data_IF_352360814017
#
_entry.id   IF_352360814017
#
_cell.length_a   1.000
_cell.length_b   1.000
_cell.length_c   1.000
_cell.angle_alpha   90.00
_cell.angle_beta   90.00
_cell.angle_gamma   90.00
#
_symmetry.space_group_name_H-M   'P 1'
#
loop_
_entity.id
_entity.type
_entity.pdbx_description
1 polymer ?
#
# COMPACT_ATOMS: atom_id res chain seq x y z
N UNK A 1 -15.09 -16.61 0.11
CA UNK A 1 -15.26 -15.17 -1.10
C UNK A 1 -13.82 -14.27 -0.18
N UNK A 2 -13.17 -13.75 -1.56
CA UNK A 2 -11.97 -13.11 -0.80
C UNK A 2 -11.99 -11.48 -0.86
N UNK A 3 -12.00 -11.55 0.02
CA UNK A 3 -12.21 -9.84 0.36
C UNK A 3 -10.85 -8.82 0.19
N UNK A 4 -10.49 -7.51 -0.55
CA UNK A 4 -9.16 -7.12 -0.60
C UNK A 4 -9.73 -5.80 0.51
N UNK A 5 -8.86 -5.09 1.01
CA UNK A 5 -8.73 -4.23 1.92
C UNK A 5 -7.85 -3.45 2.07
N UNK A 6 -8.04 -2.13 1.87
CA UNK A 6 -7.10 -0.97 1.50
C UNK A 6 -8.00 0.47 2.38
N UNK A 7 -6.82 1.20 2.81
CA UNK A 7 -6.99 2.78 3.27
C UNK A 7 -6.93 3.57 1.66
N UNK A 8 -7.67 4.40 2.00
CA UNK A 8 -7.40 5.41 0.74
C UNK A 8 -7.24 6.88 0.60
N UNK A 9 -6.77 7.31 -0.09
CA UNK A 9 -6.83 9.10 0.31
C UNK A 9 -7.30 9.65 -0.71
N UNK A 10 -6.55 9.92 -1.81
CA UNK A 10 -6.71 10.37 -3.45
C UNK A 10 -6.53 9.87 -4.32
N UNK A 11 -5.92 8.69 -4.52
CA UNK A 11 -5.35 7.90 -5.66
C UNK A 11 -6.28 7.56 -6.45
N UNK A 12 -7.27 7.98 -7.08
CA UNK A 12 -8.08 7.99 -8.10
C UNK A 12 -7.99 7.03 -9.05
N UNK A 13 -6.53 7.21 -9.73
CA UNK A 13 -6.22 6.62 -10.78
C UNK A 13 -5.37 4.83 -10.67
N UNK A 14 -4.51 5.27 -9.39
CA UNK A 14 -4.35 3.90 -8.76
C UNK A 14 -5.48 3.15 -7.98
N UNK A 15 -6.12 3.61 -7.50
CA UNK A 15 -7.74 2.65 -7.55
C UNK A 15 -8.60 2.29 -8.51
N UNK A 16 -8.52 2.52 -9.78
CA UNK A 16 -8.96 1.94 -10.97
C UNK A 16 -8.23 1.29 -11.61
N UNK A 17 -7.10 0.99 -11.34
CA UNK A 17 -6.01 -0.01 -11.39
C UNK A 17 -6.07 -1.36 -10.99
N UNK A 18 -5.99 -0.73 -9.31
CA UNK A 18 -6.53 -2.00 -8.60
C UNK A 18 -7.70 -2.65 -8.92
N UNK A 19 -8.56 -2.16 -9.00
CA UNK A 19 -10.01 -2.68 -9.21
C UNK A 19 -10.25 -3.59 -10.36
N UNK A 20 -9.30 -3.01 -11.20
CA UNK A 20 -9.23 -4.10 -12.53
C UNK A 20 -8.16 -4.68 -12.98
N UNK A 21 -7.18 -4.74 -12.09
CA UNK A 21 -6.30 -5.89 -11.94
C UNK A 21 -6.96 -7.47 -11.03
N UNK A 22 -7.48 -6.37 -10.33
CA UNK A 22 -8.02 -7.73 -8.83
C UNK A 22 -9.19 -8.43 -9.14
N UNK A 23 -10.31 -7.26 -9.78
CA UNK A 23 -12.10 -8.04 -10.37
C UNK A 23 -11.98 -9.31 -10.76
N UNK A 24 -10.86 -10.12 -11.69
CA UNK A 24 -11.14 -11.76 -11.63
C UNK A 24 -11.24 -12.28 -10.58
N UNK A 25 -10.78 -11.84 -9.46
CA UNK A 25 -10.22 -12.89 -8.48
C UNK A 25 -10.55 -12.31 -7.13
N UNK A 26 -11.03 -11.42 -6.86
CA UNK A 26 -11.49 -10.50 -5.65
C UNK A 26 -12.86 -10.50 -5.52
N UNK A 27 -14.18 -11.12 -4.60
CA UNK A 27 -15.35 -10.78 -4.07
C UNK A 27 -15.70 -9.61 -3.96
N UNK A 28 -15.15 -8.68 -2.68
CA UNK A 28 -15.55 -7.65 -2.60
C UNK A 28 -14.07 -6.86 -2.11
N UNK A 29 -14.29 -5.03 -2.14
CA UNK A 29 -13.07 -4.33 -2.12
C UNK A 29 -13.68 -3.79 -0.68
N UNK A 30 -12.90 -3.34 0.61
CA UNK A 30 -13.22 -2.69 1.29
C UNK A 30 -12.49 -1.85 1.39
N UNK A 31 -12.73 -0.05 0.82
CA UNK A 31 -12.10 0.85 0.48
C UNK A 31 -12.27 1.90 1.78
N UNK A 32 -11.70 2.12 2.88
CA UNK A 32 -11.43 2.72 3.86
C UNK A 32 -11.26 3.86 3.85
N UNK A 33 -12.38 4.95 3.48
CA UNK A 33 -12.11 6.61 3.38
C UNK A 33 -12.15 7.58 4.58
N UNK A 34 -11.34 8.39 4.73
CA UNK A 34 -11.47 9.64 5.87
C UNK A 34 -11.41 11.07 5.52
N UNK A 35 -12.89 11.65 6.11
CA UNK A 35 -12.69 13.31 5.60
C UNK A 35 -11.43 13.92 6.08
N UNK A 36 -11.03 13.47 6.73
CA UNK A 36 -9.37 14.15 7.26
C UNK A 36 -7.95 13.49 6.59
N UNK A 37 -7.07 14.42 6.59
CA UNK A 37 -5.49 13.61 6.42
C UNK A 37 -5.11 12.94 7.51
N UNK A 38 -3.76 12.73 7.66
CA UNK A 38 -3.20 11.85 9.19
C UNK A 38 -2.43 13.15 9.62
N UNK A 39 -2.46 13.89 9.04
CA UNK A 39 -1.74 15.33 9.69
C UNK A 39 -3.03 16.30 10.00
N UNK A 40 -4.40 15.26 10.43
CA UNK A 40 -5.34 16.71 11.05
C UNK A 40 -5.89 17.73 10.39
N UNK A 41 -5.79 17.31 8.77
CA UNK A 41 -6.40 18.59 7.85
C UNK A 41 -7.99 17.75 7.46
N UNK A 42 -8.87 19.02 7.19
CA UNK A 42 -9.98 18.39 6.52
C UNK A 42 -9.73 18.12 5.22
N UNK A 43 -10.26 17.13 4.18
CA UNK A 43 -10.26 16.33 3.28
C UNK A 43 -11.77 16.29 2.88
N UNK A 44 -11.84 16.33 1.07
CA UNK A 44 -12.79 15.80 0.96
C UNK A 44 -12.85 14.25 0.60
N UNK A 45 -14.09 13.53 0.37
CA UNK A 45 -14.11 12.20 0.38
C UNK A 45 -13.98 11.87 -0.72
N UNK A 46 -12.66 11.62 -1.83
CA UNK A 46 -12.25 11.67 -3.42
C UNK A 46 -13.17 10.78 -3.69
N UNK A 47 -13.13 9.92 -2.90
CA UNK A 47 -13.76 8.59 -3.55
C UNK A 47 -15.65 8.44 -3.58
N UNK A 48 -16.11 9.17 -2.73
CA UNK A 48 -17.40 9.52 -2.58
C UNK A 48 -17.99 10.26 -3.81
N UNK A 49 -16.90 11.29 -3.75
CA UNK A 49 -17.57 12.53 -5.47
C UNK A 49 -16.98 11.62 -6.64
N UNK A 50 -16.64 10.81 -6.46
CA UNK A 50 -16.11 10.13 -7.87
C UNK A 50 -16.80 8.52 -8.20
N UNK A 51 -17.46 8.45 -7.63
CA UNK A 51 -18.42 7.01 -7.62
C UNK A 51 -18.93 6.76 -8.49
N UNK A 52 -19.09 7.10 -9.47
CA UNK A 52 -19.67 7.39 -11.06
C UNK A 52 -18.62 6.80 -11.88
N UNK A 53 -17.37 7.15 -11.39
CA UNK A 53 -16.42 6.05 -11.97
C UNK A 53 -15.74 4.80 -11.92
N UNK A 54 -16.60 4.59 -10.98
CA UNK A 54 -16.36 3.17 -10.83
C UNK A 54 -17.77 2.39 -10.42
N UNK A 55 -18.40 2.76 -11.27
CA UNK A 55 -19.64 1.93 -11.16
C UNK A 55 -19.62 0.65 -12.15
N UNK A 56 -18.44 0.26 -12.90
CA UNK A 56 -18.65 -1.00 -12.72
C UNK A 56 -18.40 -1.70 -11.86
N UNK A 57 -17.94 -1.42 -10.90
CA UNK A 57 -17.33 -2.07 -9.29
C UNK A 57 -18.54 -2.07 -8.18
N UNK A 58 -19.83 -1.17 -8.51
CA UNK A 58 -20.19 -0.59 -7.06
C UNK A 58 -20.71 -1.82 -6.25
N UNK A 59 -21.19 -2.63 -7.03
CA UNK A 59 -22.53 -3.50 -6.60
C UNK A 59 -20.82 -4.92 -5.37
N UNK A 60 -19.35 -4.23 -5.64
CA UNK A 60 -18.77 -4.87 -4.83
C UNK A 60 -17.84 -4.57 -4.33
N UNK A 61 -17.57 -2.91 -4.17
CA UNK A 61 -16.94 -1.88 -3.50
C UNK A 61 -17.64 -1.73 -2.39
N UNK A 62 -17.50 -2.06 -0.76
CA UNK A 62 -17.77 -1.52 0.38
C UNK A 62 -16.85 -0.21 1.09
N UNK A 63 -17.87 0.78 0.95
CA UNK A 63 -17.08 1.74 1.40
C UNK A 63 -17.34 2.38 2.65
N UNK A 64 -16.03 2.43 3.59
CA UNK A 64 -16.43 2.75 4.76
C UNK A 64 -15.87 3.97 5.29
N UNK A 65 -16.54 5.23 5.85
CA UNK A 65 -15.73 6.77 5.87
C UNK A 65 -15.69 6.40 7.15
N UNK A 66 -14.70 6.99 7.75
CA UNK A 66 -14.21 7.47 9.08
C UNK A 66 -14.20 9.01 8.77
N UNK A 67 -15.53 9.76 9.52
CA UNK A 67 -15.76 10.63 9.47
C UNK A 67 -15.43 11.85 10.94
N UNK A 68 -14.86 11.24 11.64
CA UNK A 68 -13.90 11.30 13.16
C UNK A 68 -12.80 10.47 13.43
N UNK A 69 -11.90 10.60 13.56
CA UNK A 69 -10.70 10.63 14.39
C UNK A 69 -10.87 10.41 15.83
N UNK A 70 -10.22 9.59 16.80
CA UNK A 70 -10.03 9.58 17.81
C UNK A 70 -9.10 10.64 18.74
N UNK A 71 -9.47 11.11 20.20
CA UNK A 71 -8.91 12.21 20.63
C UNK A 71 -6.92 11.28 20.60
N UNK A 72 -6.45 12.73 20.52
CA UNK A 72 -4.91 12.44 19.75
C UNK A 72 -4.14 13.97 20.29
N UNK A 73 -4.29 13.99 21.47
CA UNK A 73 -3.73 15.45 22.03
C UNK A 73 -2.12 15.88 21.92
N UNK A 74 -1.44 14.28 21.16
CA UNK A 74 0.34 15.21 20.50
C UNK A 74 -0.02 15.09 19.30
N UNK A 75 -1.22 15.08 18.88
CA UNK A 75 -1.66 15.01 17.11
C UNK A 75 -0.39 14.29 16.55
N UNK A 76 -0.29 13.18 17.01
CA UNK A 76 0.19 11.94 16.23
C UNK A 76 -0.22 11.47 14.97
N UNK A 77 0.28 11.62 13.97
CA UNK A 77 -0.10 11.21 12.73
C UNK A 77 -0.55 9.73 12.42
N UNK A 78 0.53 8.82 13.26
CA UNK A 78 0.60 7.19 13.63
C UNK A 78 -0.83 6.80 14.07
N UNK A 79 -1.31 7.72 14.81
CA UNK A 79 -3.00 7.49 15.44
C UNK A 79 -3.96 7.27 14.93
N UNK A 80 -4.04 7.98 13.93
CA UNK A 80 -4.95 8.75 12.72
C UNK A 80 -4.61 7.10 11.67
N UNK A 81 -3.69 6.87 11.58
CA UNK A 81 -3.43 6.37 10.12
C UNK A 81 -3.89 4.56 10.65
N UNK A 82 -3.30 4.37 11.96
CA UNK A 82 -3.75 3.25 12.50
C UNK A 82 -5.09 2.85 12.36
N UNK A 83 -5.85 4.18 13.04
CA UNK A 83 -7.54 4.08 12.95
C UNK A 83 -8.11 4.22 12.11
N UNK A 84 -7.93 4.98 11.04
CA UNK A 84 -8.63 4.50 9.39
C UNK A 84 -8.30 3.11 9.03
N UNK A 85 -6.92 2.44 9.36
CA UNK A 85 -6.48 0.91 8.90
C UNK A 85 -7.44 0.14 9.80
N UNK A 86 -7.45 0.18 11.27
CA UNK A 86 -8.71 -0.71 11.47
C UNK A 86 -9.98 -0.47 11.42
N UNK A 87 -10.39 0.80 11.23
CA UNK A 87 -12.02 0.57 10.26
C UNK A 87 -12.30 -0.25 8.88
N UNK A 88 -11.31 -0.99 8.79
CA UNK A 88 -11.50 -2.30 7.53
C UNK A 88 -12.41 -3.09 8.69
N UNK A 89 -12.58 -3.37 9.69
CA UNK A 89 -13.32 -4.06 10.49
C UNK A 89 -14.82 -3.88 10.01
N UNK A 90 -14.96 -2.72 9.78
CA UNK A 90 -16.72 -2.10 9.44
C UNK A 90 -17.20 -2.78 8.15
N UNK A 91 -15.95 -3.29 7.06
CA UNK A 91 -16.31 -3.61 6.15
C UNK A 91 -16.47 -4.81 6.11
N UNK A 92 -15.84 -5.52 7.13
CA UNK A 92 -16.30 -6.85 7.32
C UNK A 92 -17.38 -7.87 8.61
N UNK A 93 -18.37 -6.58 8.13
CA UNK A 93 -19.17 -7.20 9.33
C UNK A 93 -19.90 -8.68 8.50
N UNK A 94 -20.14 -8.61 7.27
CA UNK A 94 -20.76 -9.90 6.73
C UNK A 94 -19.82 -11.34 6.14
N UNK A 95 -18.49 -10.93 7.02
CA UNK A 95 -17.68 -11.96 6.24
C UNK A 95 -17.71 -12.92 7.07
N UNK A 96 -17.52 -14.29 6.71
CA UNK A 96 -17.56 -15.71 7.61
C UNK A 96 -15.74 -15.85 7.83
N UNK A 97 -15.44 -17.10 8.68
CA UNK A 97 -14.66 -17.28 9.68
C UNK A 97 -13.21 -17.56 8.24
N UNK A 98 -13.93 -18.15 7.62
CA UNK A 98 -13.11 -19.07 6.17
C UNK A 98 -13.20 -18.33 4.97
N UNK A 99 -13.38 -16.88 4.82
CA UNK A 99 -13.41 -16.01 3.83
C UNK A 99 -11.66 -15.88 4.26
N UNK A 100 -11.09 -15.43 3.04
CA UNK A 100 -9.55 -14.45 2.86
C UNK A 100 -9.81 -13.32 2.41
N UNK A 101 -8.75 -12.56 3.95
CA UNK A 101 -8.42 -11.36 3.73
C UNK A 101 -7.50 -10.77 3.26
N UNK A 102 -7.41 -10.20 2.58
CA UNK A 102 -6.10 -9.00 1.74
C UNK A 102 -5.93 -8.05 2.50
N UNK A 103 -4.87 -7.71 2.87
CA UNK A 103 -5.00 -5.97 4.18
C UNK A 103 -3.10 -5.21 3.19
N UNK A 104 -3.52 -4.43 3.10
CA UNK A 104 -2.64 -3.04 2.18
C UNK A 104 -2.49 -1.45 2.12
N UNK A 105 -1.96 -1.10 1.74
CA UNK A 105 -2.22 0.18 0.87
C UNK A 105 -2.97 -0.03 -0.63
N UNK A 106 -4.00 1.51 -0.72
CA UNK A 106 -3.95 1.36 -2.65
C UNK A 106 -3.47 1.11 -3.01
N UNK A 107 -1.92 1.43 -3.23
CA UNK A 107 -0.81 1.28 -4.07
C UNK A 107 -0.09 -0.01 -3.97
N UNK A 108 -0.53 -0.80 -2.87
CA UNK A 108 0.31 -2.11 -3.23
C UNK A 108 -0.73 -3.06 -3.65
N UNK A 109 -0.24 -3.38 -5.31
CA UNK A 109 -1.06 -4.10 -5.67
C UNK A 109 -0.81 -5.79 -5.90
N UNK A 110 -1.21 -6.56 -5.29
CA UNK A 110 -1.05 -8.49 -5.54
C UNK A 110 -1.07 -8.48 -6.94
N UNK A 111 -0.32 -9.95 -6.97
CA UNK A 111 -0.96 -10.04 -8.77
C UNK A 111 -1.88 -11.73 -8.49
N UNK A 112 -3.13 -11.12 -9.17
CA UNK A 112 -3.93 -12.11 -9.34
C UNK A 112 -3.92 -13.60 -8.83
N UNK A 113 -2.81 -14.32 -10.01
CA UNK A 113 -2.59 -15.48 -9.92
C UNK A 113 -2.00 -15.91 -8.76
N UNK A 114 -1.06 -14.81 -7.74
CA UNK A 114 -0.45 -15.63 -6.30
C UNK A 114 -2.13 -15.51 -5.46
N UNK A 115 -2.67 -15.10 -5.64
CA UNK A 115 -4.24 -14.85 -4.45
C UNK A 115 -5.13 -15.85 -5.16
N UNK A 116 -5.35 -16.48 -5.91
CA UNK A 116 -6.13 -17.71 -6.70
C UNK A 116 -5.39 -18.60 -6.12
N UNK A 117 -4.24 -19.31 -6.11
CA UNK A 117 -3.38 -20.17 -5.52
C UNK A 117 -3.29 -20.25 -3.96
N UNK A 118 -3.86 -19.13 -3.23
CA UNK A 118 -3.62 -19.17 -1.72
C UNK A 118 -4.28 -20.24 -0.89
N UNK A 119 -4.12 -21.16 -0.56
CA UNK A 119 -4.97 -22.07 0.72
C UNK A 119 -5.65 -21.34 1.72
N UNK A 120 -6.80 -21.98 2.48
CA UNK A 120 -7.41 -20.98 3.12
C UNK A 120 -7.50 -21.73 4.23
N UNK A 121 -6.32 -21.52 4.87
CA UNK A 121 -5.75 -22.31 6.16
C UNK A 121 -4.71 -21.23 7.83
N UNK A 122 -4.70 -21.72 8.45
CA UNK A 122 -3.72 -21.14 9.63
C UNK A 122 -2.60 -20.37 8.88
N UNK A 123 -2.09 -20.30 8.03
CA UNK A 123 -0.56 -18.99 7.35
C UNK A 123 -1.26 -17.98 7.12
N UNK A 124 -0.23 -16.69 7.53
CA UNK A 124 -0.51 -15.25 7.34
C UNK A 124 0.49 -15.16 5.83
N UNK A 125 -0.28 -15.20 4.85
CA UNK A 125 0.52 -14.89 3.75
C UNK A 125 1.32 -13.07 3.36
N UNK A 126 2.70 -13.51 2.98
CA UNK A 126 3.40 -12.02 3.43
C UNK A 126 3.51 -11.83 1.69
N UNK A 127 3.47 -11.09 0.93
CA UNK A 127 3.42 -11.03 -0.09
C UNK A 127 4.44 -9.74 -0.45
N UNK A 128 5.49 -10.21 -0.86
CA UNK A 128 6.88 -9.54 -1.60
C UNK A 128 6.68 -9.14 -3.29
N UNK A 129 6.22 -7.83 -2.88
CA UNK A 129 6.04 -7.31 -3.77
C UNK A 129 7.55 -5.95 -4.94
N UNK A 130 7.66 -5.71 -5.79
CA UNK A 130 8.45 -5.03 -6.53
C UNK A 130 8.30 -4.04 -6.27
N UNK A 131 8.98 -2.98 -5.76
CA UNK A 131 9.03 -1.66 -5.69
C UNK A 131 9.34 -0.73 -6.60
N UNK A 132 8.12 0.18 -7.26
CA UNK A 132 8.42 1.13 -8.05
C UNK A 132 7.85 2.32 -7.26
N UNK A 133 8.71 3.70 -7.83
CA UNK A 133 8.41 5.12 -7.22
C UNK A 133 8.54 5.93 -8.15
N UNK A 134 7.65 7.29 -7.91
CA UNK A 134 7.63 8.44 -8.52
C UNK A 134 6.84 7.82 -9.73
N UNK A 135 7.02 6.87 -10.95
CA UNK A 135 6.29 6.24 -11.90
C UNK A 135 6.25 4.51 -12.33
N UNK A 136 5.16 4.41 -12.96
CA UNK A 136 4.76 2.81 -12.79
C UNK A 136 6.25 1.82 -13.25
N UNK A 137 7.13 2.97 -14.43
CA UNK A 137 8.09 2.20 -15.25
C UNK A 137 9.55 2.64 -14.45
N UNK A 138 9.05 3.03 -13.07
CA UNK A 138 10.89 3.06 -12.39
C UNK A 138 11.33 2.19 -11.22
N UNK A 139 11.90 1.75 -11.06
CA UNK A 139 11.92 0.30 -10.32
C UNK A 139 13.19 0.84 -9.40
N UNK A 140 13.04 0.00 -8.09
CA UNK A 140 14.30 0.56 -7.06
C UNK A 140 14.97 -0.77 -7.54
N UNK A 141 16.19 -0.57 -8.03
CA UNK A 141 17.74 -1.00 -8.56
C UNK A 141 18.93 -1.00 -7.58
N UNK A 142 18.10 -0.47 -5.70
CA UNK A 142 19.07 -0.55 -5.10
C UNK A 142 19.50 -1.78 -4.56
N UNK A 143 21.25 -2.27 -4.65
CA UNK A 143 22.01 -3.18 -4.17
C UNK A 143 21.27 -3.84 -2.83
N UNK A 144 20.74 -4.08 -2.70
CA UNK A 144 20.27 -4.68 -0.97
C UNK A 144 20.69 -6.14 -0.99
N UNK A 145 21.63 -6.81 -0.09
CA UNK A 145 22.25 -7.79 0.34
C UNK A 145 20.48 -9.33 -0.37
N UNK A 146 19.73 -8.61 0.46
CA UNK A 146 18.16 -9.49 -0.41
C UNK A 146 17.41 -8.59 -1.42
N UNK A 147 16.92 -9.83 -2.68
CA UNK A 147 15.98 -9.12 -3.21
C UNK A 147 14.91 -8.99 -2.57
N UNK A 148 15.22 -7.95 -1.58
CA UNK A 148 14.20 -6.72 -0.18
C UNK A 148 13.16 -6.50 -1.18
N UNK A 149 12.27 -7.92 -1.66
CA UNK A 149 11.03 -6.99 -1.65
C UNK A 149 10.08 -6.48 -1.13
N UNK A 150 9.22 -5.52 -1.03
CA UNK A 150 8.38 -4.55 -0.24
C UNK A 150 7.22 -5.77 0.33
N UNK A 151 7.18 -5.94 1.80
CA UNK A 151 5.89 -7.05 1.66
C UNK A 151 5.08 -5.66 2.20
N UNK A 152 3.94 -6.01 0.91
CA UNK A 152 2.55 -4.79 1.06
C UNK A 152 1.57 -5.46 1.87
N UNK A 153 1.18 -6.48 0.73
CA UNK A 153 -0.08 -7.05 1.12
C UNK A 153 0.09 -8.58 1.85
N UNK A 154 -0.50 -8.32 2.96
CA UNK A 154 -0.92 -9.12 4.14
C UNK A 154 -1.66 -10.13 3.56
N UNK A 155 -2.59 -11.59 3.58
CA UNK A 155 -3.54 -12.24 3.24
C UNK A 155 -3.89 -13.35 4.59
N UNK A 156 -4.81 -13.52 5.23
CA UNK A 156 -5.21 -14.00 5.83
C UNK A 156 -6.32 -14.76 5.97
N UNK A 157 -6.87 -15.87 6.58
CA UNK A 157 -8.34 -16.08 7.24
C UNK A 157 -9.15 -15.61 7.90
N UNK A 158 -10.17 -15.10 7.80
CA UNK A 158 -11.05 -14.15 8.58
C UNK A 158 -11.12 -14.30 10.21
N UNK A 159 -11.04 -15.82 10.43
CA UNK A 159 -11.70 -15.73 11.70
C UNK A 159 -10.19 -15.74 12.70
N UNK A 160 -8.84 -15.56 11.97
CA UNK A 160 -7.43 -15.04 12.62
C UNK A 160 -7.04 -13.92 12.52
N UNK A 161 -7.66 -12.90 11.78
CA UNK A 161 -7.74 -11.35 12.07
C UNK A 161 -8.68 -10.71 13.18
N UNK A 162 -7.67 -9.82 14.27
CA UNK A 162 -8.55 -9.57 15.23
C UNK A 162 -8.13 -8.02 14.76
N UNK A 163 -7.09 -7.27 14.96
CA UNK A 163 -6.24 -5.81 14.46
C UNK A 163 -5.99 -5.54 12.90
N UNK A 164 -6.24 -5.51 12.43
CA UNK A 164 -5.86 -4.81 10.51
C UNK A 164 -4.59 -3.98 10.93
N UNK A 165 -4.14 -3.23 11.98
CA UNK A 165 -3.48 -2.52 12.32
C UNK A 165 -1.93 -3.79 12.27
N UNK A 166 -1.94 -4.60 13.26
CA UNK A 166 -1.23 -5.57 14.04
C UNK A 166 -0.68 -6.38 12.64
N UNK A 167 -1.76 -6.65 11.93
CA UNK A 167 -0.98 -7.22 10.34
C UNK A 167 -0.19 -6.90 9.72
N UNK A 168 -0.26 -5.45 9.61
CA UNK A 168 0.26 -4.44 8.20
C UNK A 168 1.51 -4.02 9.19
N UNK A 169 1.63 -3.81 10.71
CA UNK A 169 2.58 -3.67 11.65
C UNK A 169 3.96 -5.14 11.08
N UNK A 170 3.74 -6.20 10.95
CA UNK A 170 4.34 -7.22 10.77
C UNK A 170 5.01 -6.93 9.49
N UNK A 171 4.50 -7.08 8.03
CA UNK A 171 4.79 -6.27 6.87
C UNK A 171 6.07 -5.64 7.17
N UNK A 172 5.72 -4.79 7.97
CA UNK A 172 6.21 -3.69 7.94
C UNK A 172 8.09 -3.95 8.70
N UNK A 173 7.84 -4.94 10.00
CA UNK A 173 8.50 -5.29 10.49
C UNK A 173 9.36 -6.04 9.75
N UNK A 174 9.17 -6.95 9.07
CA UNK A 174 10.12 -8.06 8.67
C UNK A 174 10.82 -7.89 6.91
N UNK A 175 10.20 -6.67 6.59
CA UNK A 175 10.26 -5.63 5.48
C UNK A 175 12.30 -5.10 5.99
N UNK A 176 11.87 -4.12 7.08
CA UNK A 176 13.14 -4.05 8.00
C UNK A 176 14.26 -4.49 8.34
N UNK A 177 13.90 -6.16 8.49
CA UNK A 177 14.89 -6.97 8.77
C UNK A 177 15.71 -7.12 7.78
N UNK A 178 15.08 -7.50 6.61
CA UNK A 178 15.56 -7.59 5.46
C UNK A 178 16.33 -6.21 5.06
N UNK A 179 16.37 -4.99 5.40
CA UNK A 179 17.28 -4.63 5.31
C UNK A 179 18.51 -4.20 6.21
N UNK A 180 20.09 -4.44 6.02
CA UNK A 180 21.06 -4.98 6.99
C UNK A 180 21.39 -3.40 7.67
N UNK A 181 20.56 -2.28 7.16
CA UNK A 181 20.82 -0.92 7.56
C UNK A 181 19.70 -0.50 8.87
N UNK A 182 18.99 -1.48 8.94
CA UNK A 182 17.64 -1.14 10.00
C UNK A 182 17.14 -2.28 11.18
N UNK A 183 18.44 -3.48 11.01
CA UNK A 183 18.56 -5.30 11.52
C UNK A 183 18.12 -4.78 13.06
N UNK A 184 19.27 -3.91 13.79
CA UNK A 184 18.95 -3.63 15.16
C UNK A 184 17.77 -2.85 15.69
N UNK A 185 17.46 -2.05 14.82
CA UNK A 185 16.30 -1.60 15.32
C UNK A 185 14.57 -2.62 15.45
N UNK A 186 14.67 -3.27 13.80
CA UNK A 186 13.61 -3.89 13.88
C UNK A 186 13.71 -5.27 14.62
N UNK A 187 15.08 -5.84 14.68
CA UNK A 187 14.74 -6.80 15.70
C UNK A 187 14.44 -7.04 17.22
N UNK A 188 14.71 -5.91 17.52
CA UNK A 188 13.99 -5.53 18.96
C UNK A 188 12.15 -5.07 19.25
N UNK A 189 12.20 -4.95 17.53
CA UNK A 189 11.08 -4.50 17.67
C UNK A 189 9.98 -6.27 17.55
N UNK A 190 10.60 -7.19 16.74
CA UNK A 190 10.64 -7.95 16.28
C UNK A 190 10.01 -9.16 17.30
N UNK A 191 11.48 -9.10 18.24
CA UNK A 191 11.30 -9.60 19.17
C UNK A 191 10.34 -9.37 20.34
N UNK A 192 9.48 -8.03 20.23
CA UNK A 192 8.33 -7.69 21.24
C UNK A 192 7.70 -7.83 20.62
N UNK A 193 7.22 -8.11 18.88
CA UNK A 193 5.94 -8.26 18.61
C UNK A 193 6.00 -9.67 18.39
N UNK A 194 7.03 -10.44 18.14
CA UNK A 194 6.59 -12.17 18.46
C UNK A 194 6.19 -12.55 19.67
N UNK A 195 7.06 -12.27 20.89
CA UNK A 195 6.22 -12.62 21.97
C UNK A 195 5.36 -12.24 22.70
N UNK A 196 4.48 -10.89 22.48
CA UNK A 196 2.93 -10.45 22.43
C UNK A 196 1.87 -11.11 21.52
N UNK A 197 2.02 -10.69 20.34
CA UNK A 197 1.36 -10.67 19.26
C UNK A 197 1.28 -11.85 17.95
N UNK A 198 2.37 -12.72 18.18
CA UNK A 198 2.29 -13.61 17.19
C UNK A 198 2.31 -14.91 17.27
N UNK A 199 2.56 -15.03 18.75
CA UNK A 199 2.15 -16.94 19.43
C UNK A 199 1.38 -17.35 18.86
N UNK A 200 1.79 -18.87 18.01
CA UNK A 200 0.96 -19.62 17.06
C UNK A 200 0.70 -19.35 15.84
N UNK A 201 0.88 -18.36 15.07
CA UNK A 201 1.00 -17.82 13.55
C UNK A 201 1.82 -18.72 13.03
N UNK A 202 1.26 -19.25 12.02
CA UNK A 202 2.48 -19.56 10.56
C UNK A 202 2.03 -18.47 9.62
N UNK A 203 3.83 -18.10 8.85
CA UNK A 203 3.91 -17.22 8.21
C UNK A 203 4.46 -18.08 6.85
N UNK A 204 3.99 -17.67 5.83
CA UNK A 204 4.16 -17.91 4.83
C UNK A 204 4.79 -16.65 3.58
N UNK A 205 5.99 -17.04 3.23
CA UNK A 205 6.14 -15.39 2.14
C UNK A 205 6.21 -16.44 0.64
N UNK A 206 5.42 -15.46 0.12
CA UNK A 206 5.48 -15.56 -1.76
C UNK A 206 5.79 -14.22 -2.37
N UNK A 207 7.05 -14.60 -3.16
CA UNK A 207 8.03 -14.09 -3.68
C UNK A 207 7.30 -13.23 -5.38
N UNK A 208 7.80 -12.48 -5.58
CA UNK A 208 6.93 -12.12 -6.54
C UNK A 208 5.54 -11.54 -6.69
N UNK A 209 5.47 -11.13 -5.69
CA UNK A 209 3.63 -11.43 -5.45
C UNK A 209 2.97 -10.31 -6.07
N UNK A 210 3.58 -9.30 -6.50
CA UNK A 210 2.81 -7.80 -6.74
C UNK A 210 3.91 -6.78 -6.98
N UNK A 211 3.38 -5.54 -6.78
CA UNK A 211 3.88 -4.32 -7.27
C UNK A 211 3.08 -3.20 -6.15
N UNK A 212 3.94 -2.72 -5.91
CA UNK A 212 4.29 -1.65 -4.94
C UNK A 212 4.29 -0.15 -5.56
N UNK A 213 3.25 0.53 -6.36
CA UNK A 213 3.52 2.10 -7.17
C UNK A 213 3.47 3.15 -6.00
N UNK A 214 4.46 3.18 -5.52
CA UNK A 214 4.32 5.00 -4.21
C UNK A 214 4.96 5.65 -5.18
N UNK A 215 4.19 6.79 -4.61
CA UNK A 215 4.27 8.47 -4.78
C UNK A 215 4.52 8.44 -6.66
N UNK A 216 3.19 7.72 -6.86
CA UNK A 216 3.18 8.40 -8.48
C UNK A 216 2.35 9.67 -8.58
N UNK A 217 2.88 10.21 -10.18
CA UNK A 217 2.40 11.21 -10.62
C UNK A 217 3.29 12.55 -10.69
N UNK A 218 4.28 12.19 -10.57
CA UNK A 218 5.87 13.35 -10.23
C UNK A 218 5.70 14.18 -9.11
N UNK A 219 6.40 15.51 -9.37
CA UNK A 219 6.99 16.49 -7.94
C UNK A 219 5.36 16.56 -7.50
N UNK A 220 4.51 17.49 -8.32
CA UNK A 220 3.63 17.68 -7.43
C UNK A 220 2.38 16.47 -6.67
N UNK A 221 2.45 15.53 -6.72
CA UNK A 221 1.31 14.55 -6.44
C UNK A 221 2.68 14.13 -5.32
N UNK A 222 3.91 14.13 -5.28
CA UNK A 222 4.74 13.61 -4.16
C UNK A 222 4.26 14.78 -3.16
N UNK A 223 4.06 15.96 -3.38
CA UNK A 223 4.41 16.87 -2.30
C UNK A 223 3.26 16.81 -1.62
N UNK A 224 1.97 16.66 -2.49
CA UNK A 224 0.70 16.81 -1.98
C UNK A 224 0.47 14.98 -0.83
N UNK A 225 1.64 14.44 -1.33
CA UNK A 225 0.96 13.11 -0.09
C UNK A 225 2.34 13.45 0.74
N UNK A 226 3.33 13.94 0.54
CA UNK A 226 4.10 14.65 1.84
C UNK A 226 3.11 15.44 2.87
N UNK A 227 2.39 16.06 2.60
CA UNK A 227 1.48 16.80 3.42
C UNK A 227 0.32 16.04 4.34
N UNK A 228 0.45 15.19 3.73
CA UNK A 228 -0.99 14.19 4.04
C UNK A 228 -1.17 13.46 4.75
N UNK A 229 0.33 12.04 4.78
CA UNK A 229 0.22 11.24 5.21
C UNK A 229 1.18 11.13 6.72
N UNK A 230 0.96 9.90 7.15
CA UNK A 230 1.36 9.47 8.53
C UNK A 230 3.20 10.07 9.04
N UNK A 231 4.13 9.95 7.82
CA UNK A 231 5.71 10.94 8.11
C UNK A 231 5.53 11.74 7.81
N UNK A 232 5.16 12.92 9.22
CA UNK A 232 5.10 14.35 9.17
C UNK A 232 6.69 14.66 9.72
N UNK A 233 7.91 13.43 9.67
CA UNK A 233 8.96 14.28 9.68
C UNK A 233 9.40 14.82 8.36
N UNK A 234 8.71 14.62 7.42
CA UNK A 234 9.18 14.45 6.06
C UNK A 234 8.16 15.88 5.39
N UNK A 235 6.88 16.66 6.07
CA UNK A 235 6.52 17.60 5.73
C UNK A 235 7.21 18.85 6.14
N UNK A 236 8.37 19.00 5.35
CA UNK A 236 9.01 20.21 6.02
C UNK A 236 9.85 20.95 4.00
N UNK A 237 9.66 22.26 4.22
CA UNK A 237 10.28 23.01 2.94
C UNK A 237 10.85 22.13 2.30
N UNK A 238 12.30 21.54 2.97
CA UNK A 238 13.59 21.17 2.44
C UNK A 238 13.04 19.65 1.31
N UNK A 239 11.65 18.94 1.59
CA UNK A 239 11.17 17.70 0.96
C UNK A 239 10.49 17.91 -0.33
N UNK A 240 10.13 19.40 -0.41
CA UNK A 240 8.61 20.19 -1.25
C UNK A 240 8.56 21.05 -2.08
N UNK A 241 10.45 21.53 -2.40
CA UNK A 241 10.83 22.03 -3.41
C UNK A 241 10.25 20.82 -4.80
N UNK A 242 9.55 21.83 -5.71
CA UNK A 242 8.96 20.92 -6.65
C UNK A 242 10.39 20.93 -7.67
N UNK A 243 11.25 21.49 -8.00
CA UNK A 243 12.71 21.92 -9.12
C UNK A 243 13.21 20.50 -8.48
N UNK A 244 13.95 20.64 -6.95
CA UNK A 244 14.64 19.33 -5.99
C UNK A 244 14.00 18.09 -6.71
N UNK A 245 12.77 18.24 -6.29
CA UNK A 245 12.51 16.72 -6.99
C UNK A 245 12.19 16.25 -8.11
N UNK A 246 12.06 17.22 -9.25
CA UNK A 246 12.35 16.97 -10.12
C UNK A 246 13.23 16.08 -10.22
N UNK A 247 14.30 16.96 -10.38
CA UNK A 247 15.88 16.51 -10.83
C UNK A 247 16.31 15.42 -9.64
N UNK A 248 15.85 15.07 -8.49
CA UNK A 248 16.21 14.00 -8.03
C UNK A 248 15.33 12.61 -8.53
N UNK A 249 14.23 12.61 -8.87
CA UNK A 249 13.58 12.11 -9.81
C UNK A 249 14.03 11.44 -11.52
N UNK A 250 14.85 12.42 -12.03
CA UNK A 250 15.06 12.24 -13.42
C UNK A 250 16.39 11.81 -12.83
N UNK A 251 17.40 11.72 -12.16
CA UNK A 251 18.43 11.02 -11.47
C UNK A 251 18.46 9.83 -10.95
N UNK A 252 17.02 9.31 -10.15
CA UNK A 252 16.88 7.58 -10.09
C UNK A 252 17.57 7.90 -8.44
N UNK A 253 17.01 9.17 -7.92
CA UNK A 253 17.70 9.43 -6.34
C UNK A 253 16.44 9.62 -5.57
N UNK A 254 16.98 9.00 -4.29
CA UNK A 254 15.40 9.18 -3.76
C UNK A 254 15.36 10.27 -2.21
N UNK A 255 14.15 10.79 -3.00
CA UNK A 255 14.00 12.53 -1.91
C UNK A 255 13.80 12.26 -0.53
N UNK A 256 13.95 11.27 0.11
CA UNK A 256 14.55 10.98 1.64
C UNK A 256 15.62 10.64 2.24
N UNK A 257 16.61 10.91 0.98
CA UNK A 257 17.84 10.67 1.35
C UNK A 257 18.23 9.51 2.07
N UNK A 258 17.58 8.30 2.12
CA UNK A 258 17.78 6.83 2.27
C UNK A 258 18.93 6.35 1.52
N UNK A 259 18.92 6.96 0.21
CA UNK A 259 20.40 5.82 0.04
C UNK A 259 19.91 4.89 -1.14
N UNK A 260 18.34 4.73 -1.72
CA UNK A 260 17.88 4.04 -2.62
C UNK A 260 18.20 4.45 -3.91
N UNK A 261 18.11 4.07 -5.03
CA UNK A 261 18.60 4.29 -6.63
C UNK A 261 17.58 3.12 -6.85
N UNK A 262 16.38 4.47 -8.15
CA UNK A 262 15.59 3.96 -8.66
C UNK A 262 16.32 3.88 -10.47
N UNK A 263 15.44 3.28 -11.26
CA UNK A 263 16.16 3.41 -12.89
C UNK A 263 14.54 3.17 -13.56
N UNK A 264 14.77 4.07 -14.50
CA UNK A 264 13.09 3.99 -15.58
C UNK A 264 13.60 2.56 -16.64
N UNK A 265 12.40 1.74 -16.64
CA UNK A 265 12.78 0.54 -17.85
C UNK A 265 11.25 0.72 -18.28
N UNK A 266 11.57 -0.41 -19.51
CA UNK A 266 10.65 -0.10 -20.36
C UNK A 266 9.72 -1.35 -19.91
N UNK A 267 7.90 -1.00 -20.04
CA UNK A 267 7.09 -1.86 -19.57
C UNK A 267 7.29 -3.39 -20.32
N UNK A 268 7.57 -4.31 -20.13
CA UNK A 268 6.93 -5.41 -20.14
C UNK A 268 6.25 -6.64 -19.31
N UNK A 269 6.35 -7.81 -19.93
CA UNK A 269 5.51 -8.78 -19.09
C UNK A 269 5.28 -9.16 -17.89
N UNK A 270 6.19 -8.55 -17.13
CA UNK A 270 6.17 -8.43 -15.53
C UNK A 270 5.31 -7.41 -15.01
N UNK A 271 4.44 -6.49 -15.82
CA UNK A 271 3.35 -5.74 -15.42
C UNK A 271 2.30 -6.38 -15.90
N UNK A 272 1.17 -5.43 -15.13
CA UNK A 272 -0.21 -5.86 -15.02
C UNK A 272 -0.83 -6.07 -16.56
N UNK A 273 -1.58 -6.80 -17.22
CA UNK A 273 -2.05 -7.19 -18.27
C UNK A 273 -2.69 -5.91 -18.32
N UNK A 274 -3.51 -6.11 -17.70
CA UNK A 274 -4.62 -4.47 -17.93
C UNK A 274 -3.92 -3.39 -17.94
N UNK A 275 -2.38 -3.14 -17.14
CA UNK A 275 -1.35 -2.20 -17.65
C UNK A 275 -1.52 -1.73 -19.00
N UNK A 276 -0.71 -3.22 -19.58
CA UNK A 276 -0.08 -3.10 -20.91
C UNK A 276 -1.16 -2.93 -21.59
N UNK A 277 -2.49 -3.75 -21.80
CA UNK A 277 -3.35 -3.17 -22.57
C UNK A 277 -3.93 -1.20 -22.50
N UNK A 278 -3.83 -0.84 -21.42
CA UNK A 278 -4.51 0.44 -21.56
C UNK A 278 -3.31 1.62 -21.02
N UNK A 279 -2.07 1.56 -21.81
CA UNK A 279 -0.97 1.90 -21.42
C UNK A 279 -1.21 3.87 -21.54
N UNK A 280 -1.97 3.80 -22.76
CA UNK A 280 -2.33 5.34 -23.06
C UNK A 280 -3.25 5.77 -22.06
N UNK A 281 -3.99 5.07 -21.17
CA UNK A 281 -4.59 5.99 -19.99
C UNK A 281 -3.82 6.22 -18.91
N UNK A 282 -2.63 5.46 -18.72
CA UNK A 282 -1.28 5.56 -17.73
C UNK A 282 -0.52 6.19 -18.11
N UNK A 283 -0.59 7.07 -19.02
CA UNK A 283 0.70 7.56 -20.15
C UNK A 283 1.11 8.99 -18.21
N UNK A 284 0.36 9.72 -18.14
CA UNK A 284 1.17 10.31 -17.38
C UNK A 284 1.46 9.73 -16.05
N UNK A 285 2.08 8.64 -15.75
CA UNK A 285 2.32 7.62 -14.96
C UNK A 285 3.35 6.90 -15.33
N UNK A 286 3.58 6.98 -16.82
CA UNK A 286 4.91 6.57 -17.40
C UNK A 286 6.21 7.14 -17.58
N UNK A 287 7.03 7.15 -17.34
CA UNK A 287 8.02 7.78 -17.99
C UNK A 287 8.22 7.56 -19.22
N UNK A 288 9.17 8.48 -20.24
CA UNK A 288 8.88 8.39 -21.84
C UNK A 288 10.04 8.19 -22.60
N UNK A 289 10.72 8.47 -21.33
CA UNK A 289 12.69 8.70 -21.94
C UNK A 289 13.28 7.27 -21.59
N UNK A 290 12.53 6.29 -22.40
CA UNK A 290 13.32 5.13 -22.25
C UNK A 290 12.97 4.31 -23.53
#
# INVERSE_FOLDING_TARGET
MIYDCFSFFNELDVLELRLNILSPVVDKFVLVESNFTHSNKPKELFFAKNRDRFAAFADRIIHVVVDKFPDNPRNNAWVFERFQRNAIMRGLVDSKGDDLILISDVDEIPKPEMIKNIPVDDHIYMFQQRMYYYYINCVDVSKRKSNASWIGTIGLRRDLLDIPQKFRQLGLVLTGLSDSRLLVRSFFRCVKFFRADLKGYRLQFLNDAGWHFSYLGGAQRVITKLEAFAHQEYNKPEFKDPDKIKSMIANGEDIFGRGFKYSFVPLDSSYPDYLLAHKAKYHEFIHSDI
#
